data_IF_350933718463
#
_entry.id   IF_350933718463
#
_cell.length_a   1.000
_cell.length_b   1.000
_cell.length_c   1.000
_cell.angle_alpha   90.00
_cell.angle_beta   90.00
_cell.angle_gamma   90.00
#
_symmetry.space_group_name_H-M   'P 1'
#
loop_
_entity.id
_entity.type
_entity.pdbx_description
1 polymer ?
#
# COMPACT_ATOMS: atom_id res chain seq x y z
N UNK A 1 14.67 7.59 1.78
CA UNK A 1 15.50 6.60 0.90
C UNK A 1 14.69 5.58 0.62
N UNK A 2 14.82 5.40 -1.31
CA UNK A 2 13.74 5.14 -1.84
C UNK A 2 14.05 4.07 -2.45
N UNK A 3 14.20 3.03 -1.56
CA UNK A 3 14.74 1.81 -1.81
C UNK A 3 13.38 0.75 -1.80
N UNK A 4 13.58 -0.31 -1.90
CA UNK A 4 11.95 -0.94 -2.42
C UNK A 4 12.34 -1.83 -0.46
N UNK A 5 12.75 -1.89 -0.11
CA UNK A 5 12.68 -2.63 1.00
C UNK A 5 12.06 -1.58 2.10
N UNK A 6 12.54 -0.25 1.99
CA UNK A 6 12.02 0.76 2.90
C UNK A 6 10.80 1.47 2.57
N UNK A 7 10.26 1.04 1.71
CA UNK A 7 8.97 1.25 0.99
C UNK A 7 8.16 0.10 1.61
N UNK A 8 8.54 -1.13 1.24
CA UNK A 8 7.72 -2.36 1.62
C UNK A 8 7.34 -1.93 3.20
N UNK A 9 8.05 -1.81 4.02
CA UNK A 9 8.11 -1.62 5.56
C UNK A 9 7.41 -0.39 5.83
N UNK A 10 7.66 1.37 4.89
CA UNK A 10 6.39 2.00 5.61
C UNK A 10 5.00 1.72 4.89
N UNK A 11 4.92 0.52 3.90
CA UNK A 11 3.56 0.16 3.49
C UNK A 11 3.01 -0.64 4.99
N UNK A 12 3.66 -1.37 4.70
CA UNK A 12 3.18 -2.45 6.04
C UNK A 12 3.05 -2.42 7.63
N UNK A 13 3.42 -0.89 7.47
CA UNK A 13 3.04 0.20 8.79
C UNK A 13 2.07 0.49 8.68
N UNK A 14 1.02 0.74 7.56
CA UNK A 14 -0.24 1.31 7.82
C UNK A 14 -1.04 0.21 8.07
N UNK A 15 -1.84 0.04 9.10
CA UNK A 15 -2.62 -1.50 9.26
C UNK A 15 -4.04 -0.77 8.20
N UNK A 16 -3.85 -1.01 6.97
CA UNK A 16 -4.70 -0.89 6.03
C UNK A 16 -5.86 -1.80 5.69
N UNK A 17 -6.36 -2.16 6.92
CA UNK A 17 -7.83 -3.45 6.88
C UNK A 17 -8.71 -3.16 5.74
N UNK A 18 -8.87 -3.62 4.58
CA UNK A 18 -10.15 -3.06 3.86
C UNK A 18 -11.21 -2.81 4.85
N UNK A 19 -11.80 -1.65 4.32
CA UNK A 19 -11.69 -1.12 3.09
C UNK A 19 -10.69 0.06 3.74
N UNK A 20 -10.15 0.38 4.61
CA UNK A 20 -9.23 1.52 5.16
C UNK A 20 -8.41 1.57 4.58
N UNK A 21 -7.50 2.44 4.23
CA UNK A 21 -6.37 3.36 3.85
C UNK A 21 -5.36 3.04 4.82
N UNK A 22 -5.63 3.78 6.10
CA UNK A 22 -4.70 4.27 6.87
C UNK A 22 -3.48 4.63 6.37
N UNK A 23 -3.80 5.31 5.69
CA UNK A 23 -2.45 6.10 5.01
C UNK A 23 -1.32 5.55 3.99
N UNK A 24 -2.03 4.38 3.62
CA UNK A 24 -1.09 3.31 2.48
C UNK A 24 -0.98 3.92 1.02
N UNK A 25 -2.11 4.43 0.86
CA UNK A 25 -1.70 5.07 -0.81
C UNK A 25 -1.01 6.68 -0.27
N UNK A 26 -0.97 6.83 0.84
CA UNK A 26 -0.37 8.47 0.85
C UNK A 26 1.20 7.86 1.16
N UNK A 27 1.74 7.00 1.36
CA UNK A 27 2.79 6.60 1.25
C UNK A 27 3.27 6.75 -0.86
N UNK A 28 2.69 6.16 -1.34
CA UNK A 28 2.63 5.25 -2.56
C UNK A 28 2.33 7.18 -3.32
N UNK A 29 1.77 7.67 -3.41
CA UNK A 29 0.99 9.27 -3.32
C UNK A 29 2.61 10.20 -3.45
N UNK A 30 3.28 10.00 -2.09
CA UNK A 30 4.59 10.72 -1.59
C UNK A 30 5.72 10.56 -2.44
N UNK A 31 5.74 9.33 -3.08
CA UNK A 31 6.76 8.51 -3.53
C UNK A 31 6.60 9.07 -4.93
N UNK A 32 5.94 8.53 -5.60
CA UNK A 32 5.10 9.01 -7.13
C UNK A 32 5.27 10.65 -7.71
N UNK A 33 4.69 11.16 -6.55
CA UNK A 33 4.83 12.57 -6.66
C UNK A 33 6.06 13.18 -6.62
N UNK A 34 7.27 13.23 -5.82
CA UNK A 34 8.73 13.12 -5.95
C UNK A 34 8.96 12.67 -6.79
N UNK A 35 8.65 11.55 -7.71
CA UNK A 35 9.09 11.13 -9.35
C UNK A 35 8.74 11.86 -10.28
N UNK A 36 7.51 12.44 -10.07
CA UNK A 36 7.26 13.44 -11.32
C UNK A 36 6.20 12.63 -11.53
N UNK A 37 5.73 11.84 -11.42
CA UNK A 37 4.28 11.82 -11.47
C UNK A 37 3.44 12.68 -11.35
N UNK A 38 1.74 12.88 -12.21
CA UNK A 38 0.75 13.54 -11.96
C UNK A 38 -0.09 12.13 -11.12
N UNK A 39 -0.72 12.72 -10.10
CA UNK A 39 -1.01 11.76 -8.98
C UNK A 39 -2.44 12.40 -8.95
N UNK A 40 -3.61 11.26 -8.43
CA UNK A 40 -5.08 11.57 -8.61
C UNK A 40 -5.40 10.72 -7.47
N UNK A 41 -6.15 11.02 -6.58
CA UNK A 41 -6.92 10.56 -5.29
C UNK A 41 -8.00 10.23 -6.14
N UNK A 42 -9.03 9.98 -6.04
CA UNK A 42 -10.38 9.41 -5.42
C UNK A 42 -11.18 8.29 -5.30
N UNK A 43 -12.08 8.57 -4.50
CA UNK A 43 -12.82 7.94 -3.72
C UNK A 43 -13.84 7.25 -4.58
N UNK A 44 -14.24 6.22 -4.20
CA UNK A 44 -15.95 5.96 -5.01
C UNK A 44 -16.64 4.75 -4.12
N UNK A 45 -17.62 5.43 -4.06
CA UNK A 45 -18.67 4.84 -3.30
C UNK A 45 -20.29 4.32 -4.16
N UNK A 46 -20.42 3.26 -3.32
CA UNK A 46 -22.04 2.82 -3.78
C UNK A 46 -22.64 2.36 -2.55
N UNK A 47 -24.23 2.64 -2.66
CA UNK A 47 -25.28 2.45 -1.58
C UNK A 47 -24.96 1.10 -1.13
N UNK A 48 -24.88 1.02 0.23
CA UNK A 48 -24.71 -0.43 0.61
C UNK A 48 -23.59 -0.74 0.88
N UNK A 49 -22.57 -0.10 0.22
CA UNK A 49 -21.15 -0.33 0.73
C UNK A 49 -19.88 0.68 1.58
N UNK A 50 -19.04 0.14 1.61
CA UNK A 50 -18.09 1.12 2.35
C UNK A 50 -17.09 1.79 1.00
N UNK A 51 -17.12 3.09 1.28
CA UNK A 51 -16.31 3.76 0.09
C UNK A 51 -14.90 3.27 -0.07
N UNK A 52 -14.50 3.29 -1.27
CA UNK A 52 -13.04 2.88 -1.19
C UNK A 52 -12.39 4.20 -2.01
N UNK A 53 -11.13 4.40 -1.44
CA UNK A 53 -9.95 5.14 -1.98
C UNK A 53 -9.27 4.65 -2.50
N UNK A 54 -8.87 5.05 -4.14
CA UNK A 54 -7.86 4.86 -5.06
C UNK A 54 -7.36 5.90 -5.50
N UNK A 55 -5.95 5.55 -5.86
CA UNK A 55 -5.01 6.00 -6.27
C UNK A 55 -4.59 5.65 -8.21
N UNK A 56 -4.49 6.62 -8.88
CA UNK A 56 -3.94 6.79 -10.57
C UNK A 56 -3.09 8.18 -10.68
N UNK A 57 -1.34 7.40 -10.96
CA UNK A 57 -0.82 8.21 -11.41
C UNK A 57 0.23 7.85 -12.60
N UNK A 58 0.24 8.53 -13.35
CA UNK A 58 0.70 8.75 -14.82
C UNK A 58 2.22 9.71 -14.66
N UNK A 59 2.89 9.43 -15.78
CA UNK A 59 4.65 10.24 -15.67
C UNK A 59 4.17 9.69 -17.65
N UNK A 60 4.12 10.57 -18.65
CA UNK A 60 3.77 11.14 -19.91
C UNK A 60 2.67 10.88 -20.23
N UNK A 61 2.23 11.42 -21.72
CA UNK A 61 1.37 11.54 -22.22
C UNK A 61 0.97 10.75 -23.21
N UNK A 62 2.18 9.48 -24.20
CA UNK A 62 1.63 9.25 -25.38
C UNK A 62 2.21 7.73 -25.13
N UNK A 63 1.62 7.23 -26.30
CA UNK A 63 1.74 5.58 -26.54
C UNK A 63 3.35 5.08 -26.63
N UNK A 64 3.55 3.90 -26.33
CA UNK A 64 2.72 3.18 -25.50
C UNK A 64 2.21 3.23 -24.00
N UNK A 65 1.38 2.79 -23.96
CA UNK A 65 0.99 2.88 -22.10
C UNK A 65 1.25 1.83 -21.37
N UNK A 66 2.14 1.43 -19.97
CA UNK A 66 2.39 0.53 -19.19
C UNK A 66 1.58 0.89 -17.77
N UNK A 67 1.13 -0.12 -17.33
CA UNK A 67 0.35 0.15 -15.98
C UNK A 67 0.34 -1.08 -15.20
N UNK A 68 0.90 -0.59 -13.99
CA UNK A 68 0.76 -1.47 -12.81
C UNK A 68 -0.35 -1.48 -11.83
N UNK A 69 -1.33 -2.71 -11.73
CA UNK A 69 -1.98 -2.39 -10.82
C UNK A 69 -1.75 -3.42 -9.76
N UNK A 70 -2.62 -2.87 -8.60
CA UNK A 70 -2.51 -3.53 -7.47
C UNK A 70 -3.53 -2.90 -6.05
N UNK A 71 -3.05 -3.25 -5.10
CA UNK A 71 -3.84 -2.88 -4.09
C UNK A 71 -3.53 -2.88 -2.72
N UNK A 72 -3.92 -1.98 -1.73
CA UNK A 72 -2.74 -1.70 -0.57
C UNK A 72 -3.64 -2.21 0.91
N UNK A 73 -4.76 -2.48 0.40
CA UNK A 73 -5.84 -2.82 1.77
C UNK A 73 -4.98 -4.57 2.27
N UNK A 74 -5.25 -4.89 3.12
CA UNK A 74 -4.61 -6.24 3.07
C UNK A 74 -5.74 -6.86 4.51
N UNK A 75 -5.69 -7.87 4.50
CA UNK A 75 -6.71 -8.71 5.18
C UNK A 75 -6.64 -8.81 6.84
N UNK A 76 -7.58 -8.79 7.69
CA UNK A 76 -7.58 -9.00 9.02
C UNK A 76 -6.53 -9.72 9.28
N UNK A 77 -5.60 -9.26 10.87
CA UNK A 77 -4.15 -10.05 10.86
C UNK A 77 -4.55 -11.25 11.91
N UNK A 78 -5.55 -11.16 12.36
CA UNK A 78 -6.45 -12.31 13.31
C UNK A 78 -5.73 -11.63 14.85
N UNK A 79 -5.23 -12.71 15.40
CA UNK A 79 -5.09 -13.38 16.84
C UNK A 79 -3.36 -12.40 16.87
N UNK A 80 -3.02 -10.94 17.50
CA UNK A 80 -1.91 -10.96 17.28
C UNK A 80 -0.79 -11.46 18.27
N UNK A 81 -1.07 -11.92 19.13
CA UNK A 81 -0.36 -12.97 20.40
C UNK A 81 -0.11 -14.63 19.27
N UNK A 82 -0.32 -14.68 18.04
CA UNK A 82 -0.13 -15.84 16.95
C UNK A 82 0.46 -14.88 16.43
N UNK A 83 1.33 -13.99 16.25
CA UNK A 83 2.19 -13.29 15.67
C UNK A 83 3.59 -13.93 16.31
N UNK A 84 4.71 -13.80 15.39
CA UNK A 84 6.09 -13.88 15.66
C UNK A 84 6.71 -12.82 15.64
N UNK A 85 6.45 -11.56 15.05
CA UNK A 85 6.54 -10.10 14.38
C UNK A 85 5.51 -9.48 14.22
N UNK A 86 5.14 -8.67 14.78
CA UNK A 86 3.90 -7.65 14.69
C UNK A 86 3.03 -7.56 13.50
N UNK A 87 2.46 -7.72 13.46
CA UNK A 87 0.76 -7.76 12.18
C UNK A 87 1.79 -6.93 11.39
N UNK A 88 1.84 -5.67 12.06
CA UNK A 88 2.05 -4.21 10.76
C UNK A 88 3.51 -4.11 11.71
N UNK A 89 4.36 -4.49 11.96
CA UNK A 89 5.88 -3.76 12.18
C UNK A 89 6.90 -3.73 10.98
N UNK A 90 6.58 -4.16 9.85
CA UNK A 90 7.63 -3.99 8.95
C UNK A 90 9.19 -4.90 9.85
N UNK A 91 8.66 -6.07 10.44
CA UNK A 91 10.20 -6.11 10.83
C UNK A 91 11.16 -7.29 9.98
N UNK A 92 12.35 -6.75 9.46
CA UNK A 92 13.01 -7.73 9.49
C UNK A 92 14.40 -8.58 9.65
N UNK A 93 13.62 -9.66 9.58
CA UNK A 93 15.01 -10.53 10.67
C UNK A 93 15.18 -11.47 9.70
N UNK A 94 16.76 -12.21 9.68
CA UNK A 94 17.15 -13.78 9.10
C UNK A 94 17.08 -13.44 7.25
N UNK A 95 16.72 -12.33 6.98
CA UNK A 95 16.88 -12.08 5.34
C UNK A 95 15.00 -12.27 4.74
N UNK A 96 14.29 -12.24 6.06
CA UNK A 96 13.09 -12.16 5.50
C UNK A 96 12.14 -10.77 6.36
N UNK A 97 11.41 -10.13 5.52
CA UNK A 97 10.39 -9.03 6.24
C UNK A 97 9.11 -9.45 6.23
N UNK A 98 8.69 -9.20 7.47
CA UNK A 98 7.45 -9.73 8.49
C UNK A 98 6.60 -8.66 8.42
N UNK A 99 5.41 -9.15 8.27
CA UNK A 99 3.56 -8.34 8.13
C UNK A 99 3.03 -8.54 7.44
N UNK A 100 1.61 -8.53 7.52
CA UNK A 100 0.54 -8.45 7.11
C UNK A 100 0.28 -7.68 5.95
N UNK A 101 0.50 -8.44 4.87
CA UNK A 101 0.96 -7.80 3.53
C UNK A 101 2.12 -8.21 2.45
N UNK A 102 2.81 -8.51 3.09
CA UNK A 102 4.63 -8.51 2.79
C UNK A 102 4.76 -9.49 1.61
N UNK A 103 3.56 -10.12 1.38
CA UNK A 103 3.72 -11.11 0.19
C UNK A 103 1.83 -10.69 -0.96
N UNK A 104 0.93 -10.10 0.20
CA UNK A 104 -0.31 -9.64 -0.92
C UNK A 104 -0.52 -8.03 -0.45
N UNK A 105 -0.18 -7.56 -1.04
CA UNK A 105 0.87 -7.06 -1.91
C UNK A 105 1.35 -6.11 -2.15
N UNK A 106 1.64 -5.76 -0.30
CA UNK A 106 3.22 -4.62 -0.69
C UNK A 106 4.12 -4.83 -0.50
#
# INVERSE_FOLDING_TARGET
>A
MTDALSIARDLLRCPSVTPADAGALGVVEKILSAAGFEVHRITFGEPGTADIDNLYARIGSTAPHITFGGHTDVVPPGDESAWSHGAFSGDVKDGFLYGRGAVDMK
#
